data_IF_013859275355
#
_entry.id   IF_013859275355
#
_cell.length_a   1.000
_cell.length_b   1.000
_cell.length_c   1.000
_cell.angle_alpha   90.00
_cell.angle_beta   90.00
_cell.angle_gamma   90.00
#
_symmetry.space_group_name_H-M   'P 1'
#
loop_
_entity.id
_entity.type
_entity.pdbx_description
1 polymer ?
#
# COMPACT_ATOMS: atom_id res chain seq x y z
N UNK A 1 -6.57 20.04 -49.50
CA UNK A 1 -7.67 19.69 -48.90
C UNK A 1 -6.80 18.88 -48.20
N UNK A 2 -6.20 18.74 -46.78
CA UNK A 2 -6.50 18.26 -45.74
C UNK A 2 -6.82 17.49 -44.79
N UNK A 3 -6.42 16.31 -44.78
CA UNK A 3 -7.73 15.12 -44.29
C UNK A 3 -7.03 14.96 -43.07
N UNK A 4 -8.42 15.45 -42.03
CA UNK A 4 -8.36 15.36 -40.47
C UNK A 4 -8.06 14.15 -40.34
N UNK A 5 -6.95 13.96 -39.27
CA UNK A 5 -6.68 12.61 -38.46
C UNK A 5 -7.78 12.80 -37.31
N UNK A 6 -9.17 12.30 -37.25
CA UNK A 6 -10.23 12.34 -35.55
C UNK A 6 -9.40 11.10 -35.30
N UNK A 7 -8.66 11.18 -34.16
CA UNK A 7 -8.28 10.43 -33.08
C UNK A 7 -8.73 10.67 -32.04
N UNK A 8 -9.96 10.87 -31.28
CA UNK A 8 -10.22 10.29 -30.22
C UNK A 8 -10.79 8.68 -30.25
N UNK A 9 -10.04 7.92 -30.03
CA UNK A 9 -10.44 6.51 -29.44
C UNK A 9 -10.66 6.38 -28.06
N UNK A 10 -11.86 6.15 -27.49
CA UNK A 10 -12.51 5.89 -26.11
C UNK A 10 -11.62 4.95 -25.25
N UNK A 11 -10.67 5.37 -24.74
CA UNK A 11 -10.57 4.20 -23.98
C UNK A 11 -11.07 2.68 -23.55
N UNK A 12 -11.43 1.91 -24.53
CA UNK A 12 -12.45 0.66 -23.73
C UNK A 12 -11.91 0.25 -23.05
N UNK A 13 -12.95 0.43 -21.83
CA UNK A 13 -12.77 -0.18 -20.20
C UNK A 13 -12.14 -1.57 -20.53
N UNK A 14 -10.96 -1.78 -20.17
CA UNK A 14 -10.73 -3.54 -19.78
C UNK A 14 -12.24 -3.97 -19.25
N UNK A 15 -12.24 -5.19 -19.44
CA UNK A 15 -13.63 -5.85 -19.21
C UNK A 15 -13.21 -6.79 -18.29
N UNK A 16 -14.50 -6.00 -17.03
CA UNK A 16 -14.12 -6.75 -15.93
C UNK A 16 -13.32 -6.87 -14.54
N UNK A 17 -13.13 -5.48 -14.34
CA UNK A 17 -12.75 -5.10 -12.75
C UNK A 17 -13.95 -4.31 -12.12
N UNK A 18 -14.79 -5.20 -12.29
CA UNK A 18 -16.37 -4.45 -11.65
C UNK A 18 -17.24 -5.55 -10.92
N UNK A 19 -16.35 -6.49 -10.31
CA UNK A 19 -17.42 -7.57 -9.94
C UNK A 19 -16.38 -8.21 -8.08
N UNK A 20 -15.63 -7.49 -7.64
CA UNK A 20 -14.61 -8.08 -6.14
C UNK A 20 -15.22 -6.67 -5.52
N UNK A 21 -16.18 -5.87 -5.35
CA UNK A 21 -16.31 -5.13 -4.25
C UNK A 21 -17.91 -4.93 -4.32
N UNK A 22 -18.60 -5.92 -3.67
CA UNK A 22 -20.08 -5.72 -3.36
C UNK A 22 -20.00 -6.56 -2.17
N UNK A 23 -19.82 -6.67 -1.30
CA UNK A 23 -19.88 -7.53 0.19
C UNK A 23 -20.72 -6.48 0.87
N UNK A 24 -22.29 -6.75 0.77
CA UNK A 24 -23.71 -6.21 1.80
C UNK A 24 -22.40 -6.01 3.42
N UNK A 25 -22.26 -4.82 4.08
CA UNK A 25 -22.26 -4.77 5.30
C UNK A 25 -23.74 -4.74 5.97
N UNK A 26 -24.08 -6.18 6.47
CA UNK A 26 -25.33 -6.76 6.87
C UNK A 26 -24.66 -6.72 8.29
N UNK A 27 -25.43 -6.13 9.35
CA UNK A 27 -25.42 -6.29 10.76
C UNK A 27 -24.47 -7.47 11.75
N UNK A 28 -23.92 -7.08 12.10
CA UNK A 28 -22.99 -7.81 13.43
C UNK A 28 -23.72 -6.83 14.86
N UNK A 29 -24.36 -7.89 16.00
CA UNK A 29 -24.49 -7.71 17.07
C UNK A 29 -23.97 -6.87 17.90
N UNK A 30 -24.86 -6.58 18.89
CA UNK A 30 -24.65 -6.02 20.32
C UNK A 30 -24.91 -7.09 21.51
N UNK A 31 -23.43 -6.99 22.68
CA UNK A 31 -23.36 -8.02 23.35
C UNK A 31 -22.62 -9.30 23.63
N UNK A 32 -21.75 -9.32 24.47
CA UNK A 32 -21.33 -9.07 26.04
C UNK A 32 -20.59 -8.58 26.93
N UNK A 33 -21.00 -7.97 27.81
CA UNK A 33 -20.02 -7.57 29.15
C UNK A 33 -19.79 -8.93 30.11
N UNK A 34 -19.36 -9.52 30.35
CA UNK A 34 -18.94 -10.93 31.14
C UNK A 34 -17.50 -10.68 32.15
N UNK A 35 -17.60 -10.15 33.09
CA UNK A 35 -16.67 -10.55 34.06
C UNK A 35 -15.23 -11.33 34.34
N UNK A 36 -14.61 -10.52 35.65
CA UNK A 36 -13.09 -10.72 36.28
C UNK A 36 -13.49 -11.92 36.37
N UNK A 37 -11.80 -12.65 37.10
CA UNK A 37 -11.51 -13.58 37.63
C UNK A 37 -10.27 -14.74 36.93
N UNK A 38 -8.98 -14.81 37.15
CA UNK A 38 -8.26 -14.09 38.68
C UNK A 38 -7.56 -15.36 38.63
N UNK A 39 -5.89 -15.51 39.17
CA UNK A 39 -5.07 -16.41 39.54
C UNK A 39 -3.66 -16.50 38.69
N UNK A 40 -2.35 -16.18 39.23
CA UNK A 40 -1.42 -15.99 38.53
C UNK A 40 -0.39 -17.34 38.86
N UNK A 41 0.77 -17.12 38.18
CA UNK A 41 1.86 -18.37 38.28
C UNK A 41 2.46 -17.69 37.27
N UNK A 42 3.55 -16.87 38.32
CA UNK A 42 4.90 -16.68 37.85
C UNK A 42 6.06 -17.73 37.11
N UNK A 43 6.46 -18.20 35.72
CA UNK A 43 7.68 -18.76 35.01
C UNK A 43 8.80 -17.90 34.57
N UNK A 44 10.02 -17.60 34.34
CA UNK A 44 11.31 -16.86 33.67
C UNK A 44 11.08 -17.01 32.27
N UNK A 45 11.42 -15.63 31.58
CA UNK A 45 11.67 -14.93 30.75
C UNK A 45 13.17 -15.53 29.76
N UNK A 46 12.96 -16.17 28.78
CA UNK A 46 14.17 -16.66 28.09
C UNK A 46 14.35 -15.44 26.85
N UNK A 47 15.40 -14.78 27.19
CA UNK A 47 15.70 -13.30 26.48
C UNK A 47 15.02 -13.38 24.83
N UNK A 48 14.23 -12.55 24.26
CA UNK A 48 13.84 -12.92 22.80
C UNK A 48 14.65 -11.19 22.65
N UNK A 49 15.13 -11.05 21.47
CA UNK A 49 15.30 -9.33 20.83
C UNK A 49 13.90 -8.66 21.67
N UNK A 50 14.58 -7.81 22.16
CA UNK A 50 13.65 -6.70 22.53
C UNK A 50 13.50 -5.85 21.88
N UNK A 51 12.36 -5.42 21.07
CA UNK A 51 12.31 -4.77 20.28
C UNK A 51 11.65 -3.61 20.64
N UNK A 52 11.70 -2.30 20.76
CA UNK A 52 12.10 -1.09 21.04
C UNK A 52 10.54 -0.86 21.01
N UNK A 53 9.50 -0.33 22.07
CA UNK A 53 8.40 0.41 22.29
C UNK A 53 8.24 1.51 21.98
N UNK A 54 7.00 1.60 20.82
CA UNK A 54 6.96 2.72 19.75
C UNK A 54 6.98 3.90 20.78
N UNK A 55 6.86 5.40 20.66
CA UNK A 55 6.39 6.53 21.10
C UNK A 55 5.08 6.87 21.69
N UNK A 56 4.59 7.49 22.24
CA UNK A 56 3.25 6.92 22.47
C UNK A 56 2.24 5.89 22.46
N UNK A 57 2.74 4.32 22.30
CA UNK A 57 2.41 3.10 22.05
C UNK A 57 0.89 2.95 22.69
N UNK A 58 0.13 2.21 21.93
CA UNK A 58 -1.20 1.91 22.82
C UNK A 58 -0.99 0.81 23.30
N UNK A 59 -1.51 0.40 24.73
CA UNK A 59 -1.92 -0.91 25.04
C UNK A 59 -3.09 -1.45 24.70
N UNK A 60 -2.11 -2.48 24.12
CA UNK A 60 -2.88 -3.61 23.87
C UNK A 60 -3.74 -4.67 24.36
N UNK A 61 -4.92 -4.87 24.18
CA UNK A 61 -5.87 -5.88 25.69
C UNK A 61 -7.27 -6.47 24.64
N UNK A 62 -7.51 -7.44 25.57
CA UNK A 62 -8.92 -8.11 25.24
C UNK A 62 -9.98 -7.45 24.69
N UNK A 63 -9.94 -5.69 24.45
CA UNK A 63 -11.23 -5.00 23.88
C UNK A 63 -10.52 -3.98 22.26
N UNK A 64 -9.46 -4.45 21.96
CA UNK A 64 -9.05 -3.77 20.92
C UNK A 64 -8.01 -4.80 20.08
N UNK A 65 -6.89 -5.48 20.76
CA UNK A 65 -6.66 -6.54 19.70
C UNK A 65 -7.13 -7.36 18.33
N UNK A 66 -8.17 -7.36 18.42
CA UNK A 66 -8.56 -7.51 16.86
C UNK A 66 -8.67 -6.81 15.99
N UNK A 67 -8.87 -5.26 16.13
CA UNK A 67 -8.76 -4.11 15.89
C UNK A 67 -7.37 -3.65 15.09
N UNK A 68 -6.37 -3.90 16.28
CA UNK A 68 -4.90 -3.83 16.29
C UNK A 68 -4.76 -4.81 15.01
N UNK A 69 -5.14 -6.33 15.01
CA UNK A 69 -4.58 -6.89 13.89
C UNK A 69 -5.40 -6.53 12.61
N UNK A 70 -6.33 -6.16 12.01
CA UNK A 70 -6.76 -5.79 11.04
C UNK A 70 -6.29 -4.46 10.68
N UNK A 71 -5.67 -3.57 11.19
CA UNK A 71 -5.14 -2.05 11.07
C UNK A 71 -3.69 -2.87 10.51
N UNK A 72 -2.88 -4.00 11.50
CA UNK A 72 -1.66 -3.71 11.07
C UNK A 72 -2.30 -4.91 9.40
N UNK A 73 -2.66 -5.80 9.46
CA UNK A 73 -3.13 -6.42 7.65
C UNK A 73 -3.28 -5.34 6.84
N UNK A 74 -4.56 -5.01 7.31
CA UNK A 74 -4.30 -3.46 6.15
C UNK A 74 -3.57 -2.83 5.56
N UNK A 75 -2.98 -2.29 6.50
CA UNK A 75 -1.61 -1.98 6.23
C UNK A 75 -0.81 -2.36 5.42
N UNK A 76 -0.73 -3.51 5.39
CA UNK A 76 0.42 -4.56 5.00
C UNK A 76 -0.27 -4.46 3.53
N UNK A 77 -1.04 -4.68 3.23
CA UNK A 77 -2.05 -5.48 1.92
C UNK A 77 -2.46 -3.63 1.39
N UNK A 78 -2.47 -3.00 1.89
CA UNK A 78 -2.24 -1.40 1.19
C UNK A 78 -1.00 -0.93 0.27
N UNK A 79 0.05 -1.41 1.21
CA UNK A 79 1.78 -1.21 0.76
C UNK A 79 1.64 -1.61 -0.30
N UNK A 80 1.72 -3.43 -0.13
CA UNK A 80 1.62 -4.03 -1.50
C UNK A 80 0.77 -3.74 -2.29
N UNK A 81 -0.49 -3.40 -2.57
CA UNK A 81 -1.18 -2.65 -3.52
C UNK A 81 -0.34 -1.33 -4.33
N UNK A 82 0.21 -0.70 -3.14
CA UNK A 82 0.81 0.53 -3.89
C UNK A 82 2.16 0.15 -4.58
N UNK A 83 2.94 -1.00 -4.12
CA UNK A 83 3.95 -1.64 -4.83
C UNK A 83 3.25 -2.16 -6.38
N UNK A 84 2.11 -2.73 -6.57
CA UNK A 84 1.80 -3.28 -7.83
C UNK A 84 1.30 -2.20 -9.10
N UNK A 85 1.04 -1.06 -8.46
CA UNK A 85 1.01 -0.02 -9.50
C UNK A 85 2.39 -0.01 -10.13
N UNK A 86 3.36 -0.50 -9.79
CA UNK A 86 4.58 -0.30 -10.27
C UNK A 86 4.98 -1.60 -11.39
N UNK A 87 4.56 -3.06 -10.70
CA UNK A 87 4.19 -4.19 -11.40
C UNK A 87 3.15 -4.78 -12.51
N UNK A 88 2.35 -4.11 -12.49
CA UNK A 88 1.29 -3.89 -12.98
C UNK A 88 1.20 -5.23 -14.58
N UNK A 89 0.59 -6.33 -14.23
CA UNK A 89 0.36 -7.57 -15.42
C UNK A 89 1.10 -7.87 -16.56
N UNK A 90 1.82 -7.10 -17.03
CA UNK A 90 3.27 -7.41 -17.83
C UNK A 90 4.46 -6.59 -16.50
N UNK A 91 5.20 -7.73 -16.39
CA UNK A 91 6.96 -6.72 -15.95
C UNK A 91 6.86 -5.57 -16.40
N UNK A 92 6.38 -4.33 -16.09
CA UNK A 92 7.16 -3.41 -16.64
C UNK A 92 6.26 -2.48 -17.09
N UNK A 93 4.94 -2.66 -17.45
CA UNK A 93 3.95 -1.76 -18.27
C UNK A 93 3.03 -1.13 -17.29
N UNK A 94 3.05 -0.98 -15.75
CA UNK A 94 2.19 -0.05 -15.33
C UNK A 94 2.25 1.58 -15.26
N UNK A 95 3.66 1.36 -14.76
CA UNK A 95 4.36 2.83 -14.86
C UNK A 95 5.22 2.94 -16.29
N UNK A 96 5.70 1.77 -16.64
CA UNK A 96 6.60 2.53 -18.29
C UNK A 96 5.43 2.87 -19.19
N UNK A 97 4.22 2.47 -18.95
CA UNK A 97 3.17 2.98 -19.53
C UNK A 97 2.92 4.02 -19.54
N UNK A 98 2.64 4.88 -18.43
CA UNK A 98 2.58 5.94 -17.67
C UNK A 98 3.35 6.65 -18.05
N UNK A 99 4.85 6.46 -18.35
CA UNK A 99 6.15 7.34 -18.75
C UNK A 99 6.35 7.41 -19.54
N UNK A 100 6.24 6.09 -20.88
CA UNK A 100 6.10 6.28 -22.07
C UNK A 100 4.82 6.70 -22.89
N UNK A 101 3.76 6.51 -22.34
CA UNK A 101 2.64 7.14 -22.77
C UNK A 101 2.92 9.06 -23.07
N UNK A 102 3.23 9.76 -22.03
CA UNK A 102 3.32 11.03 -22.09
C UNK A 102 4.63 11.90 -22.83
N UNK A 103 6.10 11.02 -22.27
CA UNK A 103 7.19 10.97 -23.37
C UNK A 103 7.12 11.01 -24.33
N UNK A 104 6.37 9.49 -24.85
CA UNK A 104 6.51 9.39 -26.72
C UNK A 104 5.83 10.09 -27.22
N UNK A 105 4.18 10.66 -26.64
CA UNK A 105 3.36 12.10 -27.02
C UNK A 105 3.98 13.46 -26.92
N UNK A 106 4.57 13.63 -26.00
CA UNK A 106 5.42 14.73 -25.71
C UNK A 106 6.80 15.30 -26.60
N UNK A 107 7.35 13.90 -27.40
CA UNK A 107 8.51 13.90 -27.71
C UNK A 107 7.51 14.53 -29.38
N UNK A 108 6.74 15.03 -29.83
CA UNK A 108 6.28 15.39 -31.37
C UNK A 108 6.23 17.13 -31.25
N UNK A 109 6.57 17.49 -30.13
CA UNK A 109 7.22 19.20 -30.22
C UNK A 109 8.35 19.61 -29.35
N UNK A 110 9.41 19.42 -29.70
CA UNK A 110 10.46 19.78 -29.86
C UNK A 110 11.25 19.02 -28.45
N UNK A 111 12.90 19.54 -28.59
CA UNK A 111 13.83 18.61 -27.35
C UNK A 111 13.44 20.29 -26.13
N UNK A 112 12.14 19.72 -24.87
CA UNK A 112 12.96 20.82 -23.91
C UNK A 112 12.57 19.70 -22.51
N UNK A 113 13.90 19.65 -21.87
CA UNK A 113 13.73 18.99 -20.85
C UNK A 113 13.09 18.91 -19.64
N UNK A 114 12.02 19.80 -19.73
CA UNK A 114 10.30 19.59 -19.26
C UNK A 114 9.44 20.07 -20.20
N UNK A 115 8.51 18.55 -20.15
CA UNK A 115 7.41 18.63 -21.20
C UNK A 115 5.56 18.91 -20.07
N UNK A 116 5.01 19.54 -20.54
CA UNK A 116 4.09 19.82 -19.57
C UNK A 116 2.54 19.88 -20.49
N UNK A 117 1.82 19.56 -20.36
CA UNK A 117 0.45 19.29 -21.01
C UNK A 117 -0.30 19.36 -20.15
N UNK A 118 -1.93 20.40 -20.04
CA UNK A 118 -2.90 20.69 -19.18
C UNK A 118 -4.10 19.69 -20.61
N UNK A 119 -4.22 18.45 -19.55
CA UNK A 119 -5.16 17.76 -20.39
C UNK A 119 -6.90 18.83 -19.21
N UNK A 120 -7.90 18.41 -20.08
CA UNK A 120 -9.28 19.29 -19.60
C UNK A 120 -10.20 17.96 -19.40
N UNK A 121 -10.40 18.03 -18.37
CA UNK A 121 -11.61 16.41 -17.49
C UNK A 121 -13.12 16.70 -18.29
N UNK A 122 -13.56 15.57 -18.18
CA UNK A 122 -14.72 15.44 -19.14
C UNK A 122 -15.95 16.39 -18.38
N UNK A 123 -15.99 16.53 -16.85
CA UNK A 123 -16.52 17.02 -15.94
C UNK A 123 -16.12 18.30 -15.43
N UNK A 124 -15.47 19.06 -15.97
CA UNK A 124 -14.57 20.13 -15.27
C UNK A 124 -13.33 19.87 -14.53
N UNK A 125 -12.61 21.43 -14.34
CA UNK A 125 -11.50 20.80 -13.64
C UNK A 125 -10.50 20.30 -14.92
N UNK A 126 -8.79 20.42 -14.42
CA UNK A 126 -7.89 20.06 -15.42
C UNK A 126 -6.86 18.95 -14.59
N UNK A 127 -6.46 18.14 -15.73
CA UNK A 127 -4.94 17.26 -15.21
C UNK A 127 -3.56 18.21 -15.93
N UNK A 128 -2.66 18.29 -15.13
CA UNK A 128 -1.33 18.77 -15.58
C UNK A 128 -0.57 17.80 -15.49
N UNK A 129 -0.13 17.31 -16.58
CA UNK A 129 0.92 16.05 -16.63
C UNK A 129 2.29 16.83 -17.08
N UNK A 130 3.23 16.46 -16.07
CA UNK A 130 4.55 16.55 -16.23
C UNK A 130 5.98 15.48 -16.67
N UNK A 131 6.24 15.97 -17.63
CA UNK A 131 7.62 15.21 -17.48
C UNK A 131 9.10 15.56 -17.51
N UNK A 132 9.98 15.28 -17.19
CA UNK A 132 11.18 15.72 -16.78
C UNK A 132 12.59 15.18 -17.50
N UNK A 133 12.32 15.01 -18.26
CA UNK A 133 13.61 14.55 -19.11
C UNK A 133 15.20 15.28 -18.99
N UNK A 134 16.16 14.54 -18.02
CA UNK A 134 17.19 15.31 -17.24
C UNK A 134 18.38 15.46 -19.02
N UNK A 135 18.18 14.47 -19.38
CA UNK A 135 19.38 14.46 -20.81
C UNK A 135 18.80 14.81 -21.63
N UNK A 136 17.35 14.68 -22.02
CA UNK A 136 16.76 14.81 -23.48
C UNK A 136 17.34 13.78 -24.16
N UNK A 137 17.28 12.36 -23.75
CA UNK A 137 17.37 11.59 -24.58
C UNK A 137 15.94 10.62 -24.83
N UNK A 138 14.65 10.93 -24.62
CA UNK A 138 13.46 10.47 -24.72
C UNK A 138 13.72 9.21 -24.54
N UNK A 139 14.14 8.51 -23.13
CA UNK A 139 13.57 7.43 -22.86
C UNK A 139 13.64 7.76 -21.26
N UNK A 140 12.88 6.67 -20.34
CA UNK A 140 13.19 7.13 -19.01
C UNK A 140 14.09 6.41 -18.14
N UNK A 141 15.01 7.53 -17.38
CA UNK A 141 16.22 6.70 -17.06
C UNK A 141 16.36 7.94 -15.87
N UNK A 142 17.77 7.66 -15.06
CA UNK A 142 18.18 8.16 -13.71
C UNK A 142 18.08 9.80 -13.68
N UNK A 143 17.61 10.49 -12.69
CA UNK A 143 17.01 12.01 -12.92
C UNK A 143 15.70 12.15 -14.01
N UNK A 144 15.45 11.37 -14.21
CA UNK A 144 13.72 11.57 -14.79
C UNK A 144 13.10 12.19 -13.83
N UNK A 145 12.05 12.70 -14.03
CA UNK A 145 10.52 12.51 -13.78
C UNK A 145 9.05 12.56 -14.34
N UNK A 146 7.88 11.91 -13.77
CA UNK A 146 6.98 11.84 -14.40
C UNK A 146 5.94 12.55 -13.45
N UNK A 147 4.96 13.53 -13.22
CA UNK A 147 4.36 13.82 -12.56
C UNK A 147 2.90 14.58 -13.08
N UNK A 148 1.92 13.91 -12.32
CA UNK A 148 0.03 14.28 -12.32
C UNK A 148 -0.28 15.46 -11.12
N UNK A 149 -0.72 16.83 -11.85
CA UNK A 149 -1.30 17.44 -10.94
C UNK A 149 -2.60 17.27 -11.20
N UNK A 150 -3.59 17.08 -10.46
CA UNK A 150 -4.98 17.32 -10.49
C UNK A 150 -5.65 18.49 -10.12
N UNK A 151 -6.09 19.48 -10.33
CA UNK A 151 -6.96 20.51 -10.34
C UNK A 151 -8.53 20.34 -10.11
N UNK A 152 -9.01 19.42 -9.58
CA UNK A 152 -10.49 19.61 -9.12
C UNK A 152 -10.95 18.79 -10.36
N UNK A 153 -10.26 18.26 -11.18
CA UNK A 153 -10.13 17.32 -12.07
C UNK A 153 -11.76 16.16 -11.69
N UNK A 154 -12.91 16.64 -12.66
CA UNK A 154 -14.04 15.58 -12.85
C UNK A 154 -14.19 14.56 -13.37
N UNK A 155 -13.82 13.29 -13.00
CA UNK A 155 -14.35 12.53 -14.05
C UNK A 155 -15.31 11.17 -13.71
N UNK A 156 -16.23 10.80 -14.35
CA UNK A 156 -17.23 10.30 -13.90
C UNK A 156 -18.17 10.53 -12.30
N UNK A 157 -17.77 9.71 -11.66
CA UNK A 157 -18.48 10.31 -10.10
C UNK A 157 -17.59 10.84 -9.69
N UNK A 158 -15.96 10.74 -10.02
CA UNK A 158 -15.16 11.16 -9.28
C UNK A 158 -14.40 12.53 -9.37
N UNK A 159 -14.23 13.31 -8.38
CA UNK A 159 -12.93 14.21 -8.19
C UNK A 159 -11.81 14.22 -7.49
N UNK A 160 -11.11 14.47 -8.63
CA UNK A 160 -8.94 14.14 -8.52
C UNK A 160 -8.73 15.44 -8.15
N UNK A 161 -8.15 15.68 -7.25
CA UNK A 161 -6.88 16.72 -6.76
C UNK A 161 -5.67 16.48 -6.40
N UNK A 162 -5.00 17.67 -6.13
CA UNK A 162 -3.53 17.28 -5.79
C UNK A 162 -2.47 16.62 -6.38
N UNK A 163 -1.40 16.14 -6.46
CA UNK A 163 -0.21 16.04 -6.99
C UNK A 163 0.07 14.91 -6.73
N UNK A 164 0.41 13.85 -7.65
CA UNK A 164 1.29 12.35 -7.95
C UNK A 164 2.58 12.46 -8.79
N UNK A 165 3.73 12.21 -7.58
CA UNK A 165 4.97 12.38 -8.65
C UNK A 165 5.78 11.31 -8.83
N UNK A 166 6.36 10.31 -9.37
CA UNK A 166 7.32 9.84 -9.72
C UNK A 166 8.59 10.14 -10.27
N UNK A 167 9.87 9.90 -9.75
CA UNK A 167 10.92 10.06 -10.03
C UNK A 167 11.97 8.72 -10.18
N UNK A 168 13.17 8.60 -11.23
CA UNK A 168 14.22 7.46 -11.14
C UNK A 168 15.66 7.98 -10.39
N UNK A 169 15.32 7.41 -9.42
CA UNK A 169 16.91 7.84 -8.46
C UNK A 169 18.08 7.18 -8.86
N UNK A 170 17.70 5.37 -9.37
CA UNK A 170 18.59 5.20 -10.10
C UNK A 170 17.97 3.86 -11.15
N UNK A 171 18.68 3.77 -11.86
CA UNK A 171 18.11 2.68 -13.01
C UNK A 171 19.08 2.15 -14.22
N UNK A 172 19.07 0.93 -13.96
CA UNK A 172 20.44 -0.18 -14.39
C UNK A 172 19.35 -1.03 -15.59
N UNK A 173 19.89 -1.74 -16.55
CA UNK A 173 19.20 -2.28 -17.71
C UNK A 173 18.09 -1.20 -18.38
N UNK A 174 17.25 -1.86 -19.54
CA UNK A 174 16.15 -1.11 -20.03
C UNK A 174 14.85 -1.58 -18.67
N UNK A 175 14.29 -0.19 -18.50
CA UNK A 175 12.89 0.00 -17.73
C UNK A 175 11.88 -0.52 -18.23
N UNK A 176 11.16 -1.74 -17.38
CA UNK A 176 10.04 -2.36 -18.33
C UNK A 176 10.62 -3.30 -19.10
N UNK A 177 11.65 -3.74 -19.00
CA UNK A 177 12.12 -4.87 -20.21
C UNK A 177 12.18 -6.29 -18.86
N UNK A 178 12.42 -7.59 -19.26
CA UNK A 178 12.56 -8.66 -18.10
C UNK A 178 13.90 -8.96 -17.46
N UNK A 179 14.89 -7.67 -17.33
CA UNK A 179 15.96 -7.29 -16.71
C UNK A 179 16.26 -6.25 -16.81
N UNK A 180 16.02 -5.90 -15.18
CA UNK A 180 16.03 -4.55 -15.04
C UNK A 180 16.38 -3.85 -13.55
N UNK A 181 16.71 -2.89 -12.89
CA UNK A 181 17.06 -2.43 -11.50
C UNK A 181 16.70 -1.19 -11.41
N UNK A 182 15.75 -0.64 -10.34
CA UNK A 182 15.28 0.57 -10.41
C UNK A 182 15.33 0.89 -8.98
N UNK A 183 15.73 2.25 -8.44
CA UNK A 183 15.01 2.89 -7.44
C UNK A 183 14.00 3.96 -7.71
N UNK A 184 13.03 3.93 -7.49
CA UNK A 184 12.13 5.02 -7.53
C UNK A 184 11.23 5.87 -6.76
N UNK A 185 10.96 7.10 -6.37
CA UNK A 185 10.38 7.62 -5.16
C UNK A 185 9.40 8.09 -5.97
N UNK A 186 8.29 7.75 -5.32
CA UNK A 186 6.83 8.46 -5.35
C UNK A 186 6.56 9.26 -4.03
N UNK A 187 6.22 10.73 -4.81
CA UNK A 187 5.14 11.15 -3.67
C UNK A 187 4.02 11.71 -4.42
N UNK A 188 3.43 11.58 -3.10
CA UNK A 188 1.83 12.31 -2.84
C UNK A 188 1.72 13.83 -2.14
N UNK A 189 1.31 14.81 -2.77
CA UNK A 189 0.94 16.12 -2.12
C UNK A 189 -0.36 16.57 -2.62
N UNK A 190 -1.16 16.13 -1.28
CA UNK A 190 -2.54 16.12 -1.06
C UNK A 190 -3.01 15.51 -2.26
N UNK A 191 -2.87 14.69 -2.64
CA UNK A 191 -3.60 13.91 -3.72
C UNK A 191 -4.61 13.25 -3.30
N UNK A 192 -5.85 13.72 -3.38
CA UNK A 192 -7.48 13.01 -2.94
C UNK A 192 -8.03 12.50 -4.29
N UNK A 193 -8.87 11.68 -4.39
CA UNK A 193 -10.12 10.98 -4.42
C UNK A 193 -11.01 11.33 -4.43
N UNK A 194 -12.54 12.04 -4.41
CA UNK A 194 -13.53 11.92 -3.73
C UNK A 194 -14.55 11.34 -4.85
N UNK A 195 -15.07 10.30 -4.18
CA UNK A 195 -16.45 9.32 -4.71
C UNK A 195 -17.24 9.20 -4.22
N UNK A 196 -18.58 9.78 -4.37
CA UNK A 196 -19.89 9.59 -3.65
C UNK A 196 -20.49 10.72 -2.75
N UNK A 197 -19.28 11.78 -2.40
CA UNK A 197 -18.93 12.32 -1.00
C UNK A 197 -17.95 11.95 -0.18
N UNK A 198 -17.70 10.22 0.02
CA UNK A 198 -16.41 10.07 0.35
C UNK A 198 -15.06 11.06 -0.19
N UNK A 199 -14.19 11.06 0.51
CA UNK A 199 -12.62 11.47 0.09
C UNK A 199 -11.84 10.99 0.92
N UNK A 200 -10.62 10.33 -0.05
CA UNK A 200 -9.12 9.81 0.78
C UNK A 200 -8.46 10.54 -0.18
N UNK A 201 -7.90 11.02 1.00
CA UNK A 201 -6.63 11.83 1.02
C UNK A 201 -4.99 11.29 0.94
N UNK A 202 -3.88 11.03 0.05
CA UNK A 202 -2.43 10.25 0.66
C UNK A 202 -1.81 11.70 0.80
N UNK A 203 -0.87 11.65 1.49
CA UNK A 203 0.34 12.73 1.85
C UNK A 203 1.55 11.78 2.14
N UNK A 204 2.73 12.33 1.45
CA UNK A 204 4.21 12.09 1.43
C UNK A 204 5.05 11.25 0.85
N UNK A 205 5.97 10.27 1.42
CA UNK A 205 6.53 10.15 -0.05
C UNK A 205 7.24 8.86 -0.09
N UNK A 206 7.40 7.62 -0.66
CA UNK A 206 7.99 6.31 -0.26
C UNK A 206 9.29 6.48 -1.51
N UNK A 207 10.02 5.35 -1.24
CA UNK A 207 11.21 4.75 -2.12
C UNK A 207 10.72 3.17 -2.43
N UNK A 208 10.88 3.08 -3.80
CA UNK A 208 10.48 1.77 -4.20
C UNK A 208 11.97 1.12 -5.20
N UNK A 209 12.49 0.26 -4.44
CA UNK A 209 13.78 -0.50 -5.06
C UNK A 209 12.92 -1.85 -5.69
N UNK A 210 13.46 -1.78 -7.36
CA UNK A 210 12.53 -2.98 -7.77
C UNK A 210 13.92 -3.81 -8.60
N UNK A 211 13.80 -4.73 -8.83
CA UNK A 211 14.75 -5.85 -9.45
C UNK A 211 13.86 -7.10 -9.85
N UNK A 212 13.73 -6.96 -11.38
CA UNK A 212 13.63 -7.59 -12.49
C UNK A 212 14.67 -8.30 -12.61
N UNK A 213 14.45 -10.10 -12.49
CA UNK A 213 15.72 -10.68 -13.41
C UNK A 213 15.39 -12.14 -13.98
N UNK A 214 15.22 -12.38 -14.97
CA UNK A 214 14.58 -13.68 -15.66
C UNK A 214 13.33 -14.29 -15.16
N UNK A 215 12.56 -13.54 -15.53
CA UNK A 215 10.62 -13.46 -14.30
C UNK A 215 10.67 -13.39 -12.83
N UNK A 216 11.96 -13.52 -12.36
CA UNK A 216 11.40 -13.27 -10.90
C UNK A 216 11.53 -11.49 -11.10
N UNK A 217 10.97 -11.44 -9.75
CA UNK A 217 10.42 -9.85 -8.90
C UNK A 217 11.11 -9.71 -7.85
N UNK A 218 11.94 -8.98 -7.48
CA UNK A 218 12.23 -8.62 -6.14
C UNK A 218 11.81 -6.62 -5.64
N UNK A 219 10.49 -6.82 -5.45
CA UNK A 219 10.32 -5.31 -4.83
C UNK A 219 10.93 -5.30 -3.43
N UNK A 220 10.90 -3.94 -2.62
CA UNK A 220 11.73 -3.16 -1.54
C UNK A 220 10.20 -2.07 -1.16
N UNK A 221 9.68 -1.66 -0.56
CA UNK A 221 9.31 -0.37 -0.33
C UNK A 221 9.86 0.07 0.85
N UNK A 222 10.81 1.55 0.76
CA UNK A 222 10.40 2.05 2.08
C UNK A 222 10.03 3.42 2.40
N UNK A 223 9.78 3.69 3.83
CA UNK A 223 8.30 4.94 3.84
C UNK A 223 9.15 5.59 5.06
N UNK A 224 9.38 6.56 4.99
CA UNK A 224 9.93 7.96 6.19
C UNK A 224 8.50 8.19 6.91
N UNK A 225 7.82 8.37 6.28
CA UNK A 225 6.18 8.93 6.89
C UNK A 225 5.51 8.97 5.26
N UNK A 226 4.01 8.17 6.01
CA UNK A 226 3.24 8.44 4.83
C UNK A 226 1.97 8.54 5.58
N UNK A 227 0.71 9.66 5.20
CA UNK A 227 -0.11 9.31 5.95
C UNK A 227 -1.34 9.01 5.00
N UNK A 228 -2.59 8.27 5.33
CA UNK A 228 -3.65 8.17 4.00
C UNK A 228 -5.25 8.74 5.35
N UNK A 229 -5.70 9.57 5.09
CA UNK A 229 -6.96 10.17 6.12
C UNK A 229 -8.19 10.16 4.64
N UNK A 230 -9.33 10.43 5.55
CA UNK A 230 -10.51 10.45 4.45
C UNK A 230 -11.57 10.18 5.28
N UNK A 231 -12.92 9.92 4.55
CA UNK A 231 -14.22 9.43 5.21
C UNK A 231 -14.51 8.18 4.30
N UNK A 232 -15.44 7.08 4.91
CA UNK A 232 -15.67 6.29 3.94
C UNK A 232 -17.57 5.70 5.62
N UNK A 233 -17.98 5.53 4.46
CA UNK A 233 -19.37 5.43 4.72
C UNK A 233 -20.01 6.92 6.05
N UNK A 234 -19.29 8.29 5.36
CA UNK A 234 -19.37 9.34 6.33
C UNK A 234 -18.50 9.33 7.39
N UNK A 235 -17.59 7.66 7.94
CA UNK A 235 -16.73 7.86 9.28
C UNK A 235 -15.31 8.78 8.46
N UNK A 236 -14.78 9.31 9.46
CA UNK A 236 -13.64 9.76 9.39
C UNK A 236 -12.33 8.58 9.42
N UNK A 237 -11.62 8.44 8.93
CA UNK A 237 -10.53 7.89 9.01
C UNK A 237 -8.98 8.50 9.27
N UNK A 238 -8.02 8.14 9.92
CA UNK A 238 -6.51 8.36 9.62
C UNK A 238 -6.03 7.64 10.23
N UNK A 239 -4.36 6.82 8.58
CA UNK A 239 -3.44 6.52 9.17
C UNK A 239 -2.07 6.95 8.95
N UNK A 240 -1.60 6.84 9.66
CA UNK A 240 0.35 7.21 9.46
C UNK A 240 1.40 6.01 9.42
N UNK A 241 1.72 5.72 8.72
CA UNK A 241 2.68 4.95 8.35
C UNK A 241 4.36 5.31 9.02
N UNK A 242 4.77 4.94 9.64
CA UNK A 242 6.49 5.63 9.46
C UNK A 242 7.51 4.16 9.39
N UNK A 243 8.11 4.51 9.05
CA UNK A 243 9.91 3.78 9.31
C UNK A 243 9.80 2.60 8.41
N UNK A 244 8.96 2.38 7.87
CA UNK A 244 8.29 1.43 6.91
C UNK A 244 9.40 0.70 6.10
N UNK A 245 9.42 -1.02 6.47
CA UNK A 245 10.37 -1.62 4.84
C UNK A 245 8.88 -2.57 4.99
N UNK A 246 8.67 -2.72 3.80
CA UNK A 246 7.98 -3.75 2.72
C UNK A 246 8.75 -4.52 1.71
N UNK A 247 9.15 -5.41 1.91
CA UNK A 247 9.42 -6.78 0.70
C UNK A 247 8.51 -7.83 -0.08
N UNK A 248 8.74 -7.50 -0.84
CA UNK A 248 7.72 -8.48 -1.75
C UNK A 248 8.51 -9.19 -2.64
N UNK A 249 8.94 -10.54 -2.37
CA UNK A 249 10.11 -11.28 -3.69
C UNK A 249 8.80 -12.48 -4.84
N UNK A 250 8.72 -12.25 -5.62
CA UNK A 250 8.09 -13.41 -6.85
C UNK A 250 8.91 -13.78 -7.83
N UNK A 251 9.53 -14.92 -7.31
CA UNK A 251 9.99 -15.93 -8.17
C UNK A 251 9.31 -16.07 -9.29
N UNK A 252 10.13 -17.04 -10.36
CA UNK A 252 9.60 -17.42 -11.80
C UNK A 252 8.54 -18.68 -11.60
N UNK A 253 8.63 -19.60 -10.38
CA UNK A 253 7.49 -20.33 -10.16
C UNK A 253 6.38 -19.87 -9.50
N UNK A 254 6.16 -17.79 -9.26
CA UNK A 254 4.56 -17.81 -9.12
C UNK A 254 4.40 -17.34 -7.62
N UNK A 255 5.07 -18.82 -6.66
CA UNK A 255 4.58 -17.93 -5.35
C UNK A 255 5.53 -17.13 -4.97
N UNK A 256 4.78 -16.41 -4.11
CA UNK A 256 5.16 -14.90 -3.50
C UNK A 256 5.37 -15.32 -2.11
N UNK A 257 6.35 -14.11 -1.97
CA UNK A 257 6.68 -13.64 -0.20
C UNK A 257 6.82 -12.54 -0.01
N UNK A 258 6.04 -12.29 1.42
CA UNK A 258 6.25 -11.00 1.71
C UNK A 258 6.48 -10.90 2.83
N UNK A 259 7.37 -9.94 3.39
CA UNK A 259 7.25 -9.27 4.77
C UNK A 259 7.22 -7.76 5.37
N UNK A 260 7.08 -7.25 6.48
CA UNK A 260 7.08 -5.64 6.76
C UNK A 260 7.04 -5.35 8.11
N UNK A 261 7.88 -4.22 8.16
CA UNK A 261 8.28 -4.20 9.45
C UNK A 261 7.66 -1.87 9.03
N UNK A 262 7.35 -2.10 10.61
CA UNK A 262 6.65 -0.72 10.50
C UNK A 262 5.92 0.08 11.26
N UNK A 263 5.94 1.39 12.05
CA UNK A 263 5.70 1.77 13.26
C UNK A 263 3.56 2.47 12.10
N UNK A 264 2.69 2.05 13.16
CA UNK A 264 1.73 2.08 12.63
C UNK A 264 0.87 3.27 13.95
N UNK A 265 0.02 4.46 13.18
CA UNK A 265 -0.45 5.24 14.19
C UNK A 265 -1.67 5.54 13.62
N UNK A 266 -2.76 5.93 14.12
CA UNK A 266 -3.99 6.18 13.45
C UNK A 266 -5.30 6.81 14.32
N UNK A 267 -6.41 7.54 14.07
CA UNK A 267 -7.67 7.31 14.80
C UNK A 267 -7.98 5.97 15.48
N UNK A 268 -8.23 5.18 14.43
CA UNK A 268 -8.40 3.72 15.08
C UNK A 268 -7.54 3.12 16.04
N UNK A 269 -6.20 3.35 15.99
CA UNK A 269 -5.17 3.29 17.45
C UNK A 269 -5.24 4.46 18.64
N UNK A 270 -6.68 5.25 19.01
CA UNK A 270 -6.61 6.39 19.74
C UNK A 270 -5.42 7.06 19.76
N UNK A 271 -5.19 7.34 18.46
CA UNK A 271 -3.82 8.52 17.79
C UNK A 271 -2.97 8.14 18.40
N UNK A 272 -2.67 6.86 19.01
CA UNK A 272 -1.45 5.97 19.52
C UNK A 272 -0.68 4.98 18.44
N UNK A 273 -0.02 4.68 18.61
CA UNK A 273 1.22 3.98 17.72
C UNK A 273 1.28 1.94 18.48
N UNK A 274 1.44 1.49 17.31
CA UNK A 274 2.13 0.13 17.24
C UNK A 274 3.20 -0.08 16.27
N UNK A 275 4.21 -0.97 16.54
CA UNK A 275 5.16 -1.04 16.02
C UNK A 275 4.76 -2.67 15.02
N UNK A 276 4.65 -3.05 13.94
CA UNK A 276 4.47 -3.92 13.46
C UNK A 276 5.67 -4.92 12.29
N UNK A 277 5.57 -5.77 12.94
CA UNK A 277 7.08 -6.85 12.29
C UNK A 277 7.08 -8.28 11.86
N UNK A 278 7.36 -8.74 10.64
CA UNK A 278 7.55 -10.06 10.34
C UNK A 278 8.13 -10.66 10.54
N UNK A 279 7.74 -11.62 11.62
CA UNK A 279 8.84 -12.95 11.58
C UNK A 279 8.86 -14.32 11.31
N UNK A 280 8.09 -14.60 10.30
CA UNK A 280 8.17 -15.20 9.39
C UNK A 280 7.57 -14.92 8.29
N UNK A 281 8.27 -15.02 6.73
CA UNK A 281 7.71 -13.93 5.46
C UNK A 281 6.19 -14.86 5.03
N UNK A 282 5.20 -13.93 5.19
CA UNK A 282 4.02 -14.38 4.78
C UNK A 282 4.67 -15.28 3.55
N UNK A 283 3.20 -16.76 2.71
CA UNK A 283 3.55 -17.41 1.73
C UNK A 283 2.27 -17.39 1.09
N UNK A 284 2.42 -16.56 0.05
CA UNK A 284 0.80 -17.13 -0.97
C UNK A 284 1.29 -17.53 -2.28
N UNK A 285 0.60 -18.87 -2.68
CA UNK A 285 0.68 -19.35 -3.56
C UNK A 285 -0.13 -18.35 -5.00
N UNK A 286 1.00 -18.70 -6.40
CA UNK A 286 0.62 -17.65 -7.63
C UNK A 286 -1.14 -17.12 -7.91
N UNK A 287 -1.84 -18.40 -7.50
CA UNK A 287 -3.49 -18.32 -7.32
C UNK A 287 -4.44 -18.41 -6.21
N UNK A 288 -3.53 -17.77 -5.18
CA UNK A 288 -4.34 -17.85 -4.04
C UNK A 288 -4.34 -16.34 -3.97
N UNK A 289 -5.68 -15.62 -3.02
CA UNK A 289 -5.31 -14.16 -2.54
C UNK A 289 -5.09 -14.04 -0.88
N UNK A 290 -4.83 -14.76 -0.70
CA UNK A 290 -4.52 -14.61 0.89
C UNK A 290 -3.38 -15.83 1.42
N UNK A 291 -2.16 -15.78 2.31
CA UNK A 291 -1.19 -16.34 2.61
C UNK A 291 -1.65 -17.35 2.99
N UNK A 292 -0.40 -18.35 3.16
CA UNK A 292 -0.97 -19.87 3.34
C UNK A 292 -0.21 -20.23 4.86
N UNK A 293 1.12 -19.32 4.80
CA UNK A 293 1.93 -19.31 5.90
C UNK A 293 2.25 -18.17 6.23
N UNK A 294 3.03 -17.84 7.50
CA UNK A 294 3.89 -16.55 7.82
C UNK A 294 3.35 -15.98 9.62
N UNK A 295 4.10 -15.43 9.79
CA UNK A 295 3.52 -14.68 11.08
C UNK A 295 4.30 -13.43 11.28
N UNK A 296 3.48 -12.88 11.80
CA UNK A 296 3.22 -11.14 12.11
C UNK A 296 3.57 -11.14 13.72
N UNK A 297 4.07 -9.79 13.82
CA UNK A 297 3.94 -9.51 15.54
C UNK A 297 3.67 -8.04 15.37
N UNK A 298 2.70 -7.64 16.22
CA UNK A 298 2.37 -6.18 16.74
C UNK A 298 2.97 -5.84 17.96
N UNK A 299 3.40 -4.90 18.00
CA UNK A 299 3.92 -4.80 19.93
C UNK A 299 3.27 -3.40 20.35
N UNK A 300 2.71 -3.22 21.03
CA UNK A 300 2.73 -1.86 21.97
C UNK A 300 3.26 -1.50 22.94
N UNK A 301 2.18 -0.67 23.69
CA UNK A 301 2.84 -0.15 25.06
C UNK A 301 2.70 -1.18 25.79
N UNK A 302 3.86 -1.34 27.23
CA UNK A 302 3.99 -1.60 28.31
C UNK A 302 4.23 -3.38 27.71
N UNK A 303 4.86 -3.56 26.94
CA UNK A 303 5.14 -4.87 26.24
C UNK A 303 4.09 -5.96 25.63
N UNK A 304 2.58 -5.13 25.16
CA UNK A 304 2.06 -5.95 25.18
C UNK A 304 1.82 -6.24 23.50
N UNK A 305 1.70 -7.89 23.29
CA UNK A 305 1.47 -7.83 21.58
C UNK A 305 0.23 -8.61 20.76
N UNK A 306 -0.02 -8.33 19.86
CA UNK A 306 -0.66 -9.49 18.78
C UNK A 306 -0.13 -10.20 18.17
N UNK A 307 -0.18 -11.57 17.97
CA UNK A 307 -0.04 -12.53 17.14
C UNK A 307 -0.73 -12.97 16.18
N UNK A 308 0.02 -12.65 14.73
CA UNK A 308 -0.65 -13.18 13.29
C UNK A 308 -0.53 -13.49 12.95
N UNK A 309 -0.86 -15.38 12.96
CA UNK A 309 -0.38 -16.37 12.26
C UNK A 309 -1.37 -16.84 11.18
N UNK A 310 -0.80 -17.24 9.86
CA UNK A 310 -1.30 -17.99 8.94
C UNK A 310 -1.32 -18.87 9.17
N UNK A 311 -2.67 -19.77 9.31
CA UNK A 311 -3.28 -21.19 9.15
C UNK A 311 -3.44 -21.86 8.04
N UNK A 312 -3.98 -20.79 7.19
CA UNK A 312 -3.89 -21.30 5.71
C UNK A 312 -4.78 -20.11 4.83
N UNK A 313 -4.75 -19.84 3.63
CA UNK A 313 -5.75 -19.51 2.46
C UNK A 313 -6.98 -19.01 2.99
N UNK A 314 -7.40 -19.23 3.91
CA UNK A 314 -8.63 -18.66 4.44
C UNK A 314 -8.79 -17.94 5.80
N UNK A 315 -7.95 -18.36 6.34
CA UNK A 315 -7.69 -18.00 8.48
C UNK A 315 -6.79 -17.63 8.72
N UNK A 316 -6.27 -16.78 9.81
CA UNK A 316 -5.45 -16.57 10.81
C UNK A 316 -5.75 -16.81 11.81
N UNK A 317 -4.54 -17.15 12.50
CA UNK A 317 -4.88 -17.20 14.12
C UNK A 317 -4.38 -15.67 14.26
N UNK A 318 -5.47 -15.10 15.19
CA UNK A 318 -4.77 -13.68 16.11
C UNK A 318 -4.97 -13.97 17.62
N UNK A 319 -3.80 -13.60 18.10
CA UNK A 319 -3.21 -13.97 19.41
C UNK A 319 -3.00 -12.69 19.94
N UNK A 320 -3.00 -12.76 21.85
CA UNK A 320 -2.75 -11.29 22.59
C UNK A 320 -1.98 -11.72 23.55
N UNK A 321 -0.93 -11.16 23.89
CA UNK A 321 -0.24 -11.19 24.80
C UNK A 321 -0.20 -9.55 25.68
N UNK A 322 -1.06 -9.61 26.65
CA UNK A 322 -1.57 -8.46 26.87
C UNK A 322 -0.72 -7.56 28.17
N UNK A 323 -0.02 -8.44 29.17
CA UNK A 323 0.54 -8.05 30.08
C UNK A 323 2.13 -8.01 29.52
N UNK A 324 1.86 -8.67 28.44
CA UNK A 324 4.00 -8.35 28.27
C UNK A 324 4.79 -9.83 28.54
N UNK A 325 4.43 -10.58 29.35
CA UNK A 325 4.95 -11.76 30.13
C UNK A 325 5.35 -12.78 28.93
N UNK A 326 4.73 -12.60 27.65
CA UNK A 326 5.33 -13.50 26.50
C UNK A 326 4.56 -14.44 26.38
N UNK A 327 3.87 -15.08 27.18
CA UNK A 327 2.59 -15.75 27.28
C UNK A 327 1.26 -15.16 26.36
N UNK A 328 0.70 -15.81 25.07
CA UNK A 328 -0.44 -15.32 24.47
C UNK A 328 -1.71 -16.07 25.44
N UNK A 329 -2.42 -15.10 26.40
CA UNK A 329 -3.13 -15.81 27.22
C UNK A 329 -5.28 -16.00 26.10
N UNK A 330 -5.04 -14.66 25.05
CA UNK A 330 -6.36 -14.99 24.46
C UNK A 330 -5.92 -15.26 22.67
N UNK A 331 -6.99 -15.59 22.68
CA UNK A 331 -6.92 -16.14 21.02
C UNK A 331 -8.40 -16.38 20.13
N UNK A 332 -8.47 -15.83 18.75
CA UNK A 332 -9.53 -15.98 18.10
C UNK A 332 -8.85 -16.18 16.55
N UNK A 333 -9.64 -17.31 16.36
CA UNK A 333 -9.02 -17.31 14.70
C UNK A 333 -10.06 -16.48 14.01
N UNK A 334 -9.91 -15.96 12.77
CA UNK A 334 -10.64 -14.66 11.84
C UNK A 334 -10.63 -15.26 10.43
N UNK A 335 -11.43 -15.14 9.39
CA UNK A 335 -10.64 -15.00 8.02
C UNK A 335 -10.03 -14.28 7.42
N UNK A 336 -9.30 -14.09 6.42
CA UNK A 336 -8.33 -13.03 5.87
C UNK A 336 -9.13 -11.65 5.43
N UNK A 337 -10.48 -12.21 4.81
CA UNK A 337 -10.96 -11.19 4.67
C UNK A 337 -12.00 -10.05 5.31
N UNK A 338 -11.28 -10.65 6.65
CA UNK A 338 -12.31 -9.68 8.14
C UNK A 338 -10.92 -8.87 8.49
N UNK A 339 -9.75 -9.06 8.19
CA UNK A 339 -8.54 -8.43 8.76
C UNK A 339 -7.98 -7.89 7.80
N UNK A 340 -8.96 -7.91 6.53
CA UNK A 340 -7.89 -6.39 5.24
C UNK A 340 -8.75 -5.44 5.20
#
# INVERSE_FOLDING_TARGET
MPTSFSLLQPLRAAPRLHQALRLPIGALCLGLLGACGGGGGSSADSGAPIVPAPVNGLGINAGNYQQVAQAAVSSSAYLLSTGDLALSDTPGAGLGRLAESPLAKAQLARPAAVNNRTLPCTLGGSLLLSADDKNNNGKFDTGDSVSTEARGCREDDMTIQGKLAFSAKSLSGDFGSNNYSATLQLSLGDFAVTEAGDTVTGNGSLEMQVAVASGAVELTLAVDSFTVSGSDGGLSFSHTVRDARLTLRIPSSGSQTSSMSATLSGNRLENKSVRVDTQEAFVTAANADFPSSGRMLVSGANGSKVRISAQNTNQALVELDADGDGTFETRSTKAWAELR
#
